data_IF_225438411568
#
_entry.id   IF_225438411568
#
_cell.length_a   1.000
_cell.length_b   1.000
_cell.length_c   1.000
_cell.angle_alpha   90.00
_cell.angle_beta   90.00
_cell.angle_gamma   90.00
#
_symmetry.space_group_name_H-M   'P 1'
#
loop_
_entity.id
_entity.type
_entity.pdbx_description
1 polymer ?
#
# COMPACT_ATOMS: atom_id res chain seq x y z
N UNK A 1 24.88 -23.91 -9.30
CA UNK A 1 25.43 -24.82 -8.02
C UNK A 1 25.60 -23.51 -6.82
N UNK A 2 26.29 -22.29 -6.98
CA UNK A 2 26.57 -20.98 -6.51
C UNK A 2 25.29 -19.90 -6.84
N UNK A 3 24.79 -20.24 -7.76
CA UNK A 3 23.48 -19.22 -7.68
C UNK A 3 22.22 -20.16 -6.91
N UNK A 4 22.01 -21.43 -6.71
CA UNK A 4 21.22 -21.87 -6.33
C UNK A 4 21.15 -21.83 -4.71
N UNK A 5 22.48 -21.92 -4.66
CA UNK A 5 22.73 -21.61 -3.33
C UNK A 5 22.79 -19.71 -1.99
N UNK A 6 22.69 -19.37 -3.22
CA UNK A 6 22.41 -17.55 -3.29
C UNK A 6 21.21 -17.41 -3.05
N UNK A 7 20.38 -18.11 -4.04
CA UNK A 7 18.82 -17.72 -4.12
C UNK A 7 17.98 -18.11 -2.53
N UNK A 8 18.51 -19.41 -2.44
CA UNK A 8 18.13 -20.15 -1.18
C UNK A 8 18.27 -19.32 0.14
N UNK A 9 19.52 -18.72 0.43
CA UNK A 9 19.70 -18.23 1.83
C UNK A 9 19.08 -16.82 1.41
N UNK A 10 18.83 -16.18 0.30
CA UNK A 10 18.22 -14.86 0.27
C UNK A 10 16.57 -14.70 0.61
N UNK A 11 16.00 -16.35 -0.13
CA UNK A 11 14.56 -16.17 -0.12
C UNK A 11 14.39 -16.50 1.38
N UNK A 12 15.56 -17.48 2.60
CA UNK A 12 15.15 -17.61 3.50
C UNK A 12 15.77 -16.10 4.33
N UNK A 13 16.10 -15.78 3.99
CA UNK A 13 16.17 -14.15 5.18
C UNK A 13 15.00 -13.34 5.15
N UNK A 14 14.73 -13.01 3.50
CA UNK A 14 13.62 -12.31 3.07
C UNK A 14 12.45 -12.70 3.37
N UNK A 15 12.19 -13.68 4.03
CA UNK A 15 10.83 -14.59 4.80
C UNK A 15 11.00 -15.15 6.46
N UNK A 16 12.33 -14.56 6.66
CA UNK A 16 12.20 -14.68 8.44
C UNK A 16 11.30 -14.10 9.33
N UNK A 17 10.99 -14.61 10.01
CA UNK A 17 9.61 -14.24 11.11
C UNK A 17 10.21 -13.63 12.43
N UNK A 18 11.32 -13.24 12.37
CA UNK A 18 11.86 -12.79 13.39
C UNK A 18 11.60 -11.02 12.59
N UNK A 19 11.87 -10.59 11.42
CA UNK A 19 11.63 -9.79 10.82
C UNK A 19 10.27 -9.06 11.38
N UNK A 20 11.05 -7.65 11.76
CA UNK A 20 9.90 -6.99 11.81
C UNK A 20 8.63 -6.45 11.20
N UNK A 21 9.06 -6.55 9.35
CA UNK A 21 8.40 -6.28 8.17
C UNK A 21 9.08 -6.62 7.13
N UNK A 22 8.67 -6.16 6.05
CA UNK A 22 9.21 -7.00 4.61
C UNK A 22 10.61 -6.18 4.66
N UNK A 23 11.95 -6.25 4.58
CA UNK A 23 13.15 -5.93 4.15
C UNK A 23 13.47 -6.01 3.05
N UNK A 24 13.18 -4.79 2.65
CA UNK A 24 13.22 -3.77 0.92
C UNK A 24 14.58 -4.39 0.14
N UNK A 25 15.94 -4.21 1.28
CA UNK A 25 17.07 -4.78 0.32
C UNK A 25 17.21 -6.13 -0.07
N UNK A 26 16.64 -7.13 0.59
CA UNK A 26 16.72 -8.24 0.45
C UNK A 26 15.81 -8.71 -0.85
N UNK A 27 14.88 -7.82 -0.68
CA UNK A 27 13.90 -8.21 -1.79
C UNK A 27 13.72 -7.43 -3.24
N UNK A 28 14.90 -6.69 -2.97
CA UNK A 28 15.44 -5.92 -4.55
C UNK A 28 16.27 -6.79 -5.03
N UNK A 29 17.29 -7.37 -3.76
CA UNK A 29 18.20 -8.13 -4.06
C UNK A 29 18.17 -9.65 -5.15
N UNK A 30 17.08 -9.83 -4.20
CA UNK A 30 16.07 -11.14 -5.14
C UNK A 30 15.56 -10.41 -6.74
N UNK A 31 14.87 -9.32 -6.65
CA UNK A 31 14.59 -8.76 -7.45
C UNK A 31 16.09 -8.64 -8.94
N UNK A 32 17.05 -8.12 -8.78
CA UNK A 32 18.28 -8.18 -9.50
C UNK A 32 18.88 -9.58 -9.30
N UNK A 33 18.83 -10.34 -8.81
CA UNK A 33 19.30 -12.10 -9.40
C UNK A 33 18.49 -12.80 -10.47
N UNK A 34 17.12 -12.36 -9.97
CA UNK A 34 16.02 -13.06 -11.30
C UNK A 34 16.53 -12.39 -12.45
N UNK A 35 16.52 -10.86 -12.40
CA UNK A 35 16.81 -10.02 -13.83
C UNK A 35 18.21 -10.76 -14.32
N UNK A 36 18.88 -10.73 -13.54
CA UNK A 36 20.35 -11.06 -13.75
C UNK A 36 20.58 -12.97 -14.30
N UNK A 37 19.75 -13.29 -13.68
CA UNK A 37 19.91 -14.58 -13.71
C UNK A 37 18.81 -15.43 -13.93
N UNK A 38 18.07 -15.57 -15.23
CA UNK A 38 17.46 -16.64 -15.69
C UNK A 38 16.69 -17.63 -14.82
N UNK A 39 18.34 -18.68 -14.82
CA UNK A 39 18.30 -19.66 -14.14
C UNK A 39 17.44 -19.88 -12.51
N UNK A 40 17.94 -18.60 -12.36
CA UNK A 40 17.31 -18.49 -10.31
C UNK A 40 15.91 -18.56 -10.26
N UNK A 41 15.52 -17.75 -11.81
CA UNK A 41 13.72 -17.76 -11.48
C UNK A 41 12.91 -18.95 -10.63
N UNK A 42 13.27 -19.83 -11.37
CA UNK A 42 12.76 -21.64 -11.21
C UNK A 42 13.15 -21.56 -9.18
N UNK A 43 13.76 -21.70 -8.55
CA UNK A 43 14.54 -21.77 -7.59
C UNK A 43 13.83 -20.65 -6.89
N UNK A 44 13.80 -19.44 -6.61
CA UNK A 44 13.17 -18.52 -6.09
C UNK A 44 11.59 -18.80 -6.16
N UNK A 45 11.25 -18.73 -7.26
CA UNK A 45 9.51 -18.99 -7.02
C UNK A 45 9.34 -20.40 -6.31
N UNK A 46 10.18 -21.54 -6.54
CA UNK A 46 9.87 -22.54 -5.71
C UNK A 46 10.30 -23.02 -4.24
N UNK A 47 11.08 -21.54 -4.10
CA UNK A 47 11.33 -21.51 -2.37
C UNK A 47 10.15 -20.49 -1.76
N UNK A 48 9.84 -19.59 -2.96
CA UNK A 48 8.75 -18.79 -2.16
C UNK A 48 7.11 -19.85 -2.11
N UNK A 49 7.05 -20.68 -2.99
CA UNK A 49 5.74 -21.61 -3.19
C UNK A 49 6.26 -22.56 -1.59
N UNK A 50 6.80 -23.11 -1.41
CA UNK A 50 6.97 -23.67 0.12
C UNK A 50 6.74 -22.36 1.39
N UNK A 51 7.47 -20.90 0.97
CA UNK A 51 7.06 -20.29 2.73
C UNK A 51 5.99 -19.69 2.09
N UNK A 52 4.94 -19.79 1.19
CA UNK A 52 3.53 -19.87 1.47
C UNK A 52 2.85 -20.86 2.01
N UNK A 53 3.29 -21.98 1.32
CA UNK A 53 2.85 -23.40 2.16
C UNK A 53 3.06 -23.31 3.62
N UNK A 54 3.89 -22.14 4.13
CA UNK A 54 4.03 -22.47 5.51
C UNK A 54 2.88 -22.36 6.43
N UNK A 55 2.65 -22.79 8.09
CA UNK A 55 1.41 -23.11 8.53
C UNK A 55 2.28 -22.00 9.65
N UNK A 56 2.85 -20.61 9.25
CA UNK A 56 3.45 -19.79 10.13
C UNK A 56 2.76 -18.13 9.31
N UNK A 57 2.20 -17.48 9.80
CA UNK A 57 1.44 -16.04 9.49
C UNK A 57 2.56 -15.55 8.88
N UNK A 58 3.42 -15.09 9.52
CA UNK A 58 4.58 -14.04 9.32
C UNK A 58 5.62 -14.31 8.26
N UNK A 59 5.87 -15.38 7.69
CA UNK A 59 6.63 -16.19 6.34
C UNK A 59 5.89 -15.99 5.44
N UNK A 60 4.58 -16.43 5.67
CA UNK A 60 3.46 -16.36 4.16
C UNK A 60 2.99 -15.06 3.85
N UNK A 61 2.96 -14.40 4.94
CA UNK A 61 2.93 -13.04 4.60
C UNK A 61 4.18 -12.00 4.13
N UNK A 62 4.89 -12.37 4.52
CA UNK A 62 6.38 -11.87 3.98
C UNK A 62 6.52 -12.33 2.24
N UNK A 63 6.32 -13.97 2.36
CA UNK A 63 6.88 -14.32 0.82
C UNK A 63 5.63 -13.81 -0.44
N UNK A 64 4.20 -13.42 0.58
CA UNK A 64 3.28 -13.05 -0.80
C UNK A 64 3.45 -11.53 -1.21
N UNK A 65 4.02 -10.52 -0.04
CA UNK A 65 5.22 -9.26 -0.35
C UNK A 65 5.94 -9.53 -1.26
N UNK A 66 7.31 -10.67 -1.43
CA UNK A 66 8.40 -10.74 -2.34
C UNK A 66 7.61 -11.11 -3.57
N UNK A 67 6.79 -11.81 -3.43
CA UNK A 67 5.69 -12.15 -4.86
C UNK A 67 5.49 -11.30 -5.26
N UNK A 68 4.75 -10.58 -5.05
CA UNK A 68 3.98 -8.98 -5.28
C UNK A 68 5.23 -8.18 -5.95
N UNK A 69 6.82 -8.16 -5.05
CA UNK A 69 7.71 -7.47 -5.51
C UNK A 69 8.10 -7.94 -6.75
N UNK A 70 8.37 -9.35 -6.50
CA UNK A 70 8.93 -10.02 -8.05
C UNK A 70 8.21 -10.17 -9.36
N UNK A 71 6.73 -9.88 -8.85
CA UNK A 71 5.81 -9.90 -10.15
C UNK A 71 6.02 -8.48 -10.99
N UNK A 72 6.41 -7.08 -10.20
CA UNK A 72 6.47 -6.29 -10.31
C UNK A 72 7.47 -5.41 -11.34
N UNK A 73 8.88 -6.65 -10.67
CA UNK A 73 9.98 -5.72 -11.04
C UNK A 73 10.76 -7.21 -11.79
N UNK A 74 10.29 -8.18 -12.09
CA UNK A 74 10.89 -9.28 -12.42
C UNK A 74 10.97 -10.08 -13.89
N UNK A 75 11.76 -10.35 -14.81
CA UNK A 75 11.11 -10.99 -15.94
C UNK A 75 10.45 -11.65 -16.17
N UNK A 76 9.51 -11.44 -17.78
CA UNK A 76 8.65 -12.23 -18.02
C UNK A 76 8.47 -14.02 -17.57
N UNK A 77 9.82 -14.43 -17.36
CA UNK A 77 9.99 -15.92 -16.54
C UNK A 77 9.00 -15.63 -15.42
N UNK A 78 9.27 -14.79 -14.61
CA UNK A 78 8.88 -15.17 -13.26
C UNK A 78 7.22 -14.79 -13.39
N UNK A 79 6.86 -14.36 -14.09
CA UNK A 79 5.51 -13.77 -14.63
C UNK A 79 5.03 -15.27 -14.55
N UNK A 80 5.47 -16.02 -15.53
CA UNK A 80 5.13 -17.51 -16.41
C UNK A 80 4.98 -18.23 -14.99
N UNK A 81 5.89 -18.30 -14.08
CA UNK A 81 6.41 -18.89 -12.82
C UNK A 81 5.32 -18.94 -12.07
N UNK A 82 4.59 -17.74 -11.15
CA UNK A 82 3.60 -17.08 -10.96
C UNK A 82 2.15 -17.37 -11.01
N UNK A 83 2.24 -17.25 -12.54
CA UNK A 83 1.46 -17.68 -13.03
C UNK A 83 0.84 -18.87 -13.27
N UNK A 84 1.34 -19.59 -12.80
CA UNK A 84 1.23 -20.66 -12.89
C UNK A 84 0.16 -21.27 -11.63
N UNK A 85 -1.00 -22.22 -12.13
CA UNK A 85 -1.91 -22.48 -11.32
C UNK A 85 -1.68 -23.72 -10.15
N UNK A 86 -0.42 -23.86 -10.03
CA UNK A 86 0.14 -24.40 -9.17
C UNK A 86 0.48 -23.60 -7.79
N UNK A 87 1.04 -22.12 -8.33
CA UNK A 87 1.51 -21.25 -7.60
C UNK A 87 0.59 -20.23 -7.01
N UNK A 88 -0.85 -19.76 -8.09
CA UNK A 88 -1.90 -19.11 -7.64
C UNK A 88 -2.81 -20.02 -6.64
N UNK A 89 -2.75 -21.29 -6.72
CA UNK A 89 -3.64 -21.98 -5.61
C UNK A 89 -3.33 -22.33 -4.79
N UNK A 90 -1.82 -22.29 -4.37
CA UNK A 90 -1.34 -21.47 -2.85
C UNK A 90 -1.45 -20.48 -2.29
N UNK A 91 -1.51 -19.32 -3.45
CA UNK A 91 -1.76 -18.07 -2.88
C UNK A 91 -3.38 -17.91 -2.46
N UNK A 92 -4.06 -19.18 -3.45
CA UNK A 92 -5.48 -19.00 -3.14
C UNK A 92 -6.02 -19.29 -1.56
N UNK A 93 -5.20 -20.69 -1.07
CA UNK A 93 -5.35 -21.14 -0.20
C UNK A 93 -5.59 -20.53 1.13
N UNK A 94 -4.61 -19.17 0.82
CA UNK A 94 -4.28 -18.18 1.96
C UNK A 94 -5.49 -16.91 2.20
N UNK A 95 -6.77 -17.50 1.45
CA UNK A 95 -7.73 -16.16 1.31
C UNK A 95 -8.98 -17.16 2.35
N UNK A 96 -8.38 -18.27 3.08
CA UNK A 96 -9.49 -18.50 3.88
C UNK A 96 -9.13 -17.84 4.95
N UNK A 97 -8.75 -17.41 5.76
CA UNK A 97 -8.73 -16.57 6.96
C UNK A 97 -7.79 -17.63 7.54
N UNK A 98 -7.32 -18.72 7.66
CA UNK A 98 -6.83 -19.50 8.73
C UNK A 98 -5.44 -19.24 9.05
N UNK A 99 -4.69 -18.17 8.46
CA UNK A 99 -3.11 -17.65 8.97
C UNK A 99 -3.67 -16.34 9.49
N UNK A 100 -4.55 -15.37 9.72
CA UNK A 100 -5.25 -14.73 10.05
C UNK A 100 -5.46 -13.53 9.09
N UNK A 101 -6.27 -12.54 9.50
CA UNK A 101 -6.30 -11.32 8.54
C UNK A 101 -5.38 -10.80 7.55
N UNK A 102 -4.26 -10.39 8.00
CA UNK A 102 -3.32 -9.59 7.10
C UNK A 102 -3.19 -10.54 6.16
N UNK A 103 -2.18 -12.10 6.55
CA UNK A 103 -2.16 -12.52 5.38
C UNK A 103 -3.48 -12.82 3.85
N UNK A 104 -4.58 -13.14 4.81
CA UNK A 104 -5.86 -13.35 4.37
C UNK A 104 -6.14 -12.06 2.61
N UNK A 105 -6.44 -10.87 3.47
CA UNK A 105 -6.27 -9.56 2.76
C UNK A 105 -5.38 -9.40 1.54
N UNK A 106 -4.16 -9.62 1.75
CA UNK A 106 -3.15 -9.42 0.86
C UNK A 106 -2.90 -10.42 0.14
N UNK A 107 -3.48 -11.57 0.07
CA UNK A 107 -3.52 -12.73 -0.64
C UNK A 107 -5.25 -12.26 -1.51
N UNK A 108 -5.61 -11.85 -1.34
CA UNK A 108 -6.82 -11.63 -2.09
C UNK A 108 -6.71 -10.59 -2.95
N UNK A 109 -6.08 -9.48 -2.07
CA UNK A 109 -5.95 -8.01 -3.02
C UNK A 109 -4.60 -8.74 -4.11
N UNK A 110 -3.59 -9.52 -4.02
CA UNK A 110 -2.49 -9.85 -5.14
C UNK A 110 -3.59 -10.94 -6.28
N UNK A 111 -4.52 -11.55 -5.91
CA UNK A 111 -5.23 -12.19 -6.99
C UNK A 111 -5.79 -11.73 -7.34
N UNK A 112 -6.59 -10.46 -7.32
CA UNK A 112 -7.42 -9.25 -7.89
C UNK A 112 -6.33 -8.15 -8.71
N UNK A 113 -5.46 -8.24 -8.14
CA UNK A 113 -4.50 -7.53 -8.82
C UNK A 113 -3.36 -7.85 -10.20
N UNK A 114 -3.42 -9.08 -10.12
CA UNK A 114 -2.90 -9.83 -10.95
C UNK A 114 -3.19 -10.10 -11.97
N UNK A 115 -4.90 -10.76 -11.57
CA UNK A 115 -6.27 -10.70 -12.28
C UNK A 115 -6.24 -9.03 -13.37
N UNK A 116 -6.36 -8.52 -12.48
CA UNK A 116 -6.64 -7.07 -13.67
C UNK A 116 -5.61 -7.37 -14.77
N UNK A 117 -4.22 -7.17 -14.10
CA UNK A 117 -2.71 -6.41 -14.74
C UNK A 117 -2.61 -7.62 -15.62
N UNK A 118 -2.69 -8.50 -15.76
CA UNK A 118 -2.73 -9.40 -16.99
C UNK A 118 -3.53 -9.89 -17.72
N UNK A 119 -4.66 -8.71 -17.55
CA UNK A 119 -6.29 -9.42 -18.13
C UNK A 119 -5.33 -9.14 -20.00
N UNK A 120 -6.27 -10.26 -20.73
CA UNK A 120 -6.26 -10.11 -22.15
C UNK A 120 -4.58 -11.15 -22.34
N UNK A 121 -3.49 -10.92 -21.29
CA UNK A 121 -2.20 -11.81 -22.23
C UNK A 121 -2.72 -13.21 -21.78
N UNK A 122 -1.69 -14.13 -22.61
CA UNK A 122 -1.71 -15.41 -22.25
C UNK A 122 -1.48 -16.26 -21.04
N UNK A 123 -1.46 -15.47 -19.99
CA UNK A 123 -1.36 -15.83 -18.60
C UNK A 123 -2.76 -15.81 -18.26
N UNK A 124 -3.50 -16.93 -18.45
CA UNK A 124 -4.84 -16.76 -18.50
C UNK A 124 -5.25 -17.25 -16.55
N UNK A 125 -4.13 -17.86 -15.92
CA UNK A 125 -4.94 -18.73 -14.90
C UNK A 125 -4.58 -17.35 -14.11
N UNK A 126 -4.44 -16.60 -13.85
CA UNK A 126 -4.51 -15.16 -12.78
C UNK A 126 -6.03 -14.96 -12.84
N UNK A 127 -6.74 -14.99 -14.12
CA UNK A 127 -7.73 -14.26 -14.62
C UNK A 127 -9.00 -15.72 -13.64
N UNK A 128 -8.54 -16.90 -14.00
CA UNK A 128 -9.36 -17.89 -13.92
C UNK A 128 -9.55 -18.24 -12.54
N UNK A 129 -8.60 -17.81 -11.30
CA UNK A 129 -8.43 -18.19 -10.19
C UNK A 129 -9.26 -16.89 -9.34
N UNK A 130 -9.03 -16.01 -10.05
CA UNK A 130 -10.07 -14.70 -9.43
C UNK A 130 -11.13 -15.17 -9.33
N UNK A 131 -11.51 -15.61 -11.03
CA UNK A 131 -13.08 -15.57 -11.07
C UNK A 131 -13.67 -16.98 -10.47
N UNK A 132 -12.76 -18.04 -10.30
CA UNK A 132 -13.32 -19.16 -9.43
C UNK A 132 -13.32 -18.52 -7.69
N UNK A 133 -12.53 -17.72 -7.04
CA UNK A 133 -13.21 -17.48 -6.07
C UNK A 133 -14.26 -16.65 -5.54
N UNK A 134 -14.27 -15.81 -7.30
CA UNK A 134 -15.98 -14.95 -7.47
C UNK A 134 -17.08 -16.05 -6.71
N UNK A 135 -16.92 -17.06 -7.79
CA UNK A 135 -18.06 -17.92 -8.15
C UNK A 135 -18.41 -18.74 -6.85
N UNK A 136 -16.97 -18.87 -5.27
CA UNK A 136 -17.20 -19.75 -4.79
C UNK A 136 -17.55 -18.67 -3.67
N UNK A 137 -18.00 -17.74 -3.78
CA UNK A 137 -18.77 -16.26 -2.79
C UNK A 137 -17.30 -15.70 -1.71
N UNK A 138 -16.54 -16.06 -2.42
CA UNK A 138 -15.31 -14.96 -1.54
C UNK A 138 -15.58 -13.28 -2.36
N UNK A 139 -15.56 -12.44 -0.60
CA UNK A 139 -15.30 -11.56 -1.29
C UNK A 139 -13.87 -10.81 -0.86
N UNK A 140 -13.79 -9.97 -2.37
CA UNK A 140 -12.35 -9.61 -2.45
C UNK A 140 -12.92 -8.35 -1.69
N UNK A 141 -11.47 -7.65 -1.13
CA UNK A 141 -11.52 -6.42 -0.42
C UNK A 141 -12.04 -5.34 -1.86
N UNK A 142 -12.93 -4.58 -1.67
CA UNK A 142 -13.33 -3.57 -2.74
C UNK A 142 -11.69 -2.64 -2.38
N UNK A 143 -11.70 -2.46 -4.10
CA UNK A 143 -10.49 -1.11 -4.46
C UNK A 143 -11.09 0.09 -3.75
N UNK A 144 -10.44 -0.20 -2.34
CA UNK A 144 -10.98 1.27 -1.54
C UNK A 144 -11.02 2.46 -2.33
N UNK A 145 -12.42 2.91 -2.47
CA UNK A 145 -12.97 3.69 -2.78
C UNK A 145 -13.92 3.88 -1.83
N UNK A 146 -14.40 3.71 -1.00
CA UNK A 146 -14.71 4.04 0.23
C UNK A 146 -14.09 3.78 1.88
N UNK A 147 -13.34 4.36 1.80
CA UNK A 147 -13.22 4.15 3.58
C UNK A 147 -14.23 5.05 3.84
N UNK A 148 -15.15 4.79 4.76
CA UNK A 148 -16.33 5.37 5.48
C UNK A 148 -15.24 6.48 5.96
N UNK A 149 -15.32 7.96 5.59
CA UNK A 149 -15.33 9.04 6.57
C UNK A 149 -15.55 8.89 7.70
N UNK A 150 -15.21 8.18 8.96
CA UNK A 150 -15.39 8.55 9.94
C UNK A 150 -14.81 10.04 10.50
N UNK A 151 -15.54 10.92 10.20
CA UNK A 151 -15.83 12.28 10.65
C UNK A 151 -14.87 12.18 12.52
N UNK A 152 -13.77 12.41 12.89
CA UNK A 152 -13.50 13.10 13.90
C UNK A 152 -14.57 14.29 14.51
N UNK A 153 -15.51 14.13 15.66
CA UNK A 153 -15.95 14.66 16.05
C UNK A 153 -14.76 16.16 16.52
N UNK A 154 -14.89 17.06 16.06
CA UNK A 154 -14.05 18.19 16.87
C UNK A 154 -14.36 18.39 17.72
N UNK A 155 -14.08 18.32 19.15
CA UNK A 155 -13.44 18.26 20.59
C UNK A 155 -14.18 19.99 20.68
N UNK A 156 -15.32 20.10 20.94
CA UNK A 156 -15.46 21.41 21.70
C UNK A 156 -16.65 21.35 23.00
N UNK A 157 -16.49 21.89 24.11
CA UNK A 157 -17.10 21.31 24.91
C UNK A 157 -18.86 22.04 24.97
N UNK A 158 -19.65 21.49 25.70
CA UNK A 158 -20.92 22.50 26.54
C UNK A 158 -21.96 22.71 25.33
N UNK A 159 -23.07 22.06 25.28
CA UNK A 159 -24.02 22.80 26.29
C UNK A 159 -25.44 21.77 25.94
N UNK A 160 -26.21 20.97 26.67
CA UNK A 160 -27.53 20.97 27.16
C UNK A 160 -28.76 20.56 25.58
N UNK A 161 -29.11 19.35 25.91
CA UNK A 161 -30.74 18.86 26.17
C UNK A 161 -31.47 19.29 24.99
N UNK A 162 -32.21 17.90 24.19
CA UNK A 162 -33.49 17.59 24.46
C UNK A 162 -33.78 16.29 23.42
N UNK A 163 -34.70 16.03 24.13
CA UNK A 163 -34.81 14.35 23.90
C UNK A 163 -35.80 14.00 22.12
N UNK A 164 -35.94 12.93 22.02
CA UNK A 164 -37.06 11.72 21.07
C UNK A 164 -36.41 11.84 19.49
N UNK A 165 -36.56 10.80 19.12
CA UNK A 165 -37.17 10.00 17.58
C UNK A 165 -36.29 9.27 16.65
N UNK A 166 -36.59 8.18 16.58
CA UNK A 166 -36.12 7.09 15.64
C UNK A 166 -36.73 8.12 14.10
N UNK A 167 -35.91 8.13 13.09
CA UNK A 167 -36.19 8.07 11.94
C UNK A 167 -34.89 7.89 11.55
N UNK A 168 -35.36 6.93 10.17
CA UNK A 168 -33.91 6.53 9.31
C UNK A 168 -33.77 7.46 8.32
N UNK A 169 -33.31 8.43 8.32
CA UNK A 169 -32.80 9.51 7.08
C UNK A 169 -31.42 9.42 6.49
N UNK A 170 -31.33 8.88 5.33
CA UNK A 170 -29.67 8.44 4.26
C UNK A 170 -29.38 9.96 4.13
N UNK A 171 -28.51 10.17 4.77
CA UNK A 171 -27.50 11.55 4.30
C UNK A 171 -27.23 12.11 3.41
N UNK A 172 -27.49 12.81 2.30
CA UNK A 172 -27.88 13.03 0.78
C UNK A 172 -25.67 12.79 0.76
N UNK A 173 -26.20 12.12 -0.27
CA UNK A 173 -24.57 11.45 -1.01
C UNK A 173 -24.21 12.68 -1.75
N UNK A 174 -23.11 13.00 -1.09
CA UNK A 174 -22.98 14.35 -1.56
C UNK A 174 -22.25 14.14 -3.15
N UNK A 175 -22.34 15.23 -4.00
CA UNK A 175 -22.21 14.92 -5.64
C UNK A 175 -20.73 14.99 -5.53
N UNK A 176 -20.14 13.71 -6.06
CA UNK A 176 -18.38 13.34 -6.72
C UNK A 176 -17.70 15.24 -7.01
N UNK A 177 -18.51 16.02 -7.57
CA UNK A 177 -17.79 17.07 -7.16
C UNK A 177 -17.93 18.11 -6.07
N UNK A 178 -18.66 17.81 -5.18
CA UNK A 178 -18.88 18.49 -3.79
C UNK A 178 -17.72 17.96 -3.33
N UNK A 179 -17.48 16.69 -3.33
CA UNK A 179 -15.90 15.92 -2.30
C UNK A 179 -14.93 16.29 -3.06
N UNK A 180 -14.15 16.68 -4.63
CA UNK A 180 -13.20 17.07 -5.04
C UNK A 180 -13.19 18.40 -4.14
N UNK A 181 -14.23 19.34 -3.85
CA UNK A 181 -13.87 20.78 -3.63
C UNK A 181 -13.72 20.57 -2.11
N UNK A 182 -14.23 19.76 -1.56
CA UNK A 182 -14.16 19.40 0.28
C UNK A 182 -12.30 19.24 0.07
N UNK A 183 -12.15 18.30 -0.76
CA UNK A 183 -10.77 17.92 -0.73
C UNK A 183 -9.72 19.00 -1.18
N UNK A 184 -10.32 19.95 -2.02
CA UNK A 184 -9.21 20.70 -2.50
C UNK A 184 -9.59 21.85 -1.00
N UNK A 185 -10.38 21.99 0.04
CA UNK A 185 -10.16 22.74 0.78
C UNK A 185 -9.70 22.38 1.60
N UNK A 186 -9.49 20.96 1.85
CA UNK A 186 -8.49 20.02 3.26
C UNK A 186 -7.10 20.61 2.70
N UNK A 187 -6.87 20.31 1.43
CA UNK A 187 -5.94 20.40 1.38
C UNK A 187 -4.75 21.82 1.48
N UNK A 188 -5.66 22.49 1.32
CA UNK A 188 -5.45 24.40 1.51
C UNK A 188 -4.84 24.51 2.98
N UNK A 189 -6.09 24.42 3.94
CA UNK A 189 -5.88 24.02 4.91
C UNK A 189 -4.38 23.76 5.56
N UNK A 190 -4.02 22.54 5.02
CA UNK A 190 -2.93 21.50 5.49
C UNK A 190 -1.81 22.27 5.13
N UNK A 191 -1.74 23.11 3.94
CA UNK A 191 -0.77 24.05 3.01
C UNK A 191 -0.89 25.22 4.32
N UNK A 192 -1.60 25.82 4.84
CA UNK A 192 -1.59 26.70 5.65
C UNK A 192 -0.84 26.68 6.91
N UNK A 193 -1.54 25.41 7.84
CA UNK A 193 -0.91 24.76 8.41
C UNK A 193 0.93 24.64 9.09
N UNK A 194 1.12 23.99 7.03
CA UNK A 194 2.93 23.42 7.17
C UNK A 194 3.23 25.04 7.23
N UNK A 195 2.73 25.82 6.52
CA UNK A 195 3.39 27.79 6.70
C UNK A 195 3.61 28.32 8.14
N UNK A 196 2.27 28.24 8.60
CA UNK A 196 2.31 28.61 9.96
C UNK A 196 3.55 27.28 10.80
N UNK A 197 3.70 26.06 10.58
CA UNK A 197 4.38 25.37 11.80
C UNK A 197 6.04 25.93 10.95
N UNK A 198 6.24 26.17 10.16
CA UNK A 198 7.53 26.99 9.83
C UNK A 198 8.13 28.20 10.86
N UNK A 199 6.53 28.81 9.72
CA UNK A 199 6.76 30.14 11.38
C UNK A 199 7.15 30.17 12.52
N UNK A 200 6.17 29.25 12.94
CA UNK A 200 6.57 29.17 14.65
C UNK A 200 8.30 28.40 14.55
N UNK A 201 8.93 27.27 13.84
CA UNK A 201 9.84 27.16 13.84
C UNK A 201 11.25 28.32 13.99
N UNK A 202 10.76 28.53 13.11
CA UNK A 202 11.89 30.11 12.08
C UNK A 202 11.60 31.23 14.01
N UNK A 203 10.10 30.95 14.67
CA UNK A 203 10.47 32.14 15.64
C UNK A 203 11.27 31.12 16.97
N UNK A 204 11.48 30.08 16.98
CA UNK A 204 12.30 29.30 18.15
C UNK A 204 10.54 28.93 18.58
N UNK A 205 9.54 29.12 18.49
CA UNK A 205 8.62 28.86 19.39
C UNK A 205 8.56 27.55 19.67
N UNK A 206 8.57 27.14 21.03
CA UNK A 206 8.10 25.60 21.65
C UNK A 206 7.11 25.80 22.66
N UNK A 207 5.64 25.19 22.15
CA UNK A 207 4.70 25.19 23.20
C UNK A 207 3.45 24.50 22.53
N UNK A 208 2.34 24.12 23.01
CA UNK A 208 1.10 23.85 23.22
C UNK A 208 0.83 24.13 21.57
N UNK A 209 1.12 25.24 21.09
CA UNK A 209 0.53 25.54 19.24
C UNK A 209 1.51 24.98 18.56
N UNK A 210 2.29 24.62 18.66
CA UNK A 210 2.83 23.95 17.62
C UNK A 210 2.59 22.27 17.61
N UNK A 211 2.57 21.84 19.22
CA UNK A 211 2.51 20.87 19.26
C UNK A 211 1.06 20.42 18.58
N UNK A 212 -0.04 21.02 18.57
CA UNK A 212 -1.16 21.50 18.21
C UNK A 212 -1.48 21.50 16.74
N UNK A 213 -0.06 22.04 16.37
CA UNK A 213 0.04 22.20 14.37
C UNK A 213 0.26 20.39 14.21
N UNK A 214 1.76 20.24 14.42
CA UNK A 214 2.03 18.82 14.57
C UNK A 214 1.23 17.94 14.61
N UNK A 215 0.44 17.27 16.08
CA UNK A 215 -0.53 16.42 16.08
C UNK A 215 -1.58 16.52 14.72
N UNK A 216 -2.27 18.01 14.43
CA UNK A 216 -3.23 17.82 13.06
C UNK A 216 -2.11 17.67 11.56
N UNK A 217 -1.22 17.50 12.04
CA UNK A 217 -0.55 17.47 10.41
C UNK A 217 -0.17 15.57 10.61
N UNK A 218 0.25 15.12 11.75
CA UNK A 218 0.36 14.04 11.73
C UNK A 218 -0.53 12.91 11.36
N UNK A 219 -2.14 13.75 11.83
CA UNK A 219 -3.47 13.44 11.80
C UNK A 219 -3.83 13.25 10.19
N UNK A 220 -3.16 14.24 9.29
CA UNK A 220 -3.62 14.22 7.94
C UNK A 220 -2.47 13.36 7.63
N UNK A 221 -1.34 12.40 7.77
CA UNK A 221 -0.32 12.14 7.46
C UNK A 221 -0.95 10.69 6.05
N UNK A 222 -1.79 9.92 6.77
CA UNK A 222 -1.96 8.63 6.18
C UNK A 222 -3.13 9.01 5.10
N UNK A 223 -3.97 9.93 5.09
CA UNK A 223 -4.80 10.37 4.34
C UNK A 223 -4.01 11.12 2.39
N UNK A 224 -3.03 11.78 3.39
CA UNK A 224 -2.24 12.44 2.32
C UNK A 224 -1.57 11.05 1.21
N UNK A 225 -1.04 10.08 2.26
CA UNK A 225 -0.08 9.02 1.37
C UNK A 225 -1.37 8.31 0.37
N UNK A 226 -2.57 8.12 0.87
CA UNK A 226 -3.71 7.65 -0.02
C UNK A 226 -3.89 8.25 -1.23
N UNK A 227 -3.80 9.80 -1.01
CA UNK A 227 -4.13 10.38 -2.07
C UNK A 227 -3.13 10.86 -3.09
N UNK A 228 -1.70 10.69 -2.54
CA UNK A 228 -0.53 10.30 -3.53
C UNK A 228 -0.19 9.30 -4.05
N UNK A 229 -0.94 8.05 -3.64
CA UNK A 229 -0.85 6.21 -4.15
C UNK A 229 -1.93 6.79 -5.09
N UNK A 230 -2.94 7.46 -4.69
CA UNK A 230 -4.38 7.16 -5.67
C UNK A 230 -3.94 7.92 -6.95
N UNK A 231 -3.44 9.29 -6.96
CA UNK A 231 -2.73 10.64 -7.90
C UNK A 231 -1.27 9.37 -8.85
N UNK A 232 -0.68 8.49 -8.21
CA UNK A 232 0.26 7.79 -9.02
C UNK A 232 -0.68 6.82 -9.56
N UNK A 233 -1.72 6.63 -9.41
CA UNK A 233 -2.63 5.24 -9.89
C UNK A 233 -3.40 5.78 -10.80
N UNK A 234 -3.49 7.02 -10.81
CA UNK A 234 -4.09 7.91 -12.01
C UNK A 234 -6.12 8.00 -11.86
N UNK A 235 -5.60 7.76 -10.20
CA UNK A 235 -7.07 7.96 -10.00
C UNK A 235 -7.64 9.19 -9.46
N UNK A 236 -6.95 10.52 -9.26
CA UNK A 236 -7.04 11.69 -9.09
C UNK A 236 -6.24 12.43 -10.37
N UNK A 237 -6.94 13.63 -10.38
CA UNK A 237 -6.32 14.95 -11.68
C UNK A 237 -4.67 15.50 -11.20
N UNK A 238 -4.07 15.61 -12.50
CA UNK A 238 -2.75 15.13 -12.25
C UNK A 238 -2.47 17.20 -11.26
N UNK A 239 -3.51 17.81 -11.51
CA UNK A 239 -3.56 18.99 -10.55
C UNK A 239 -3.64 19.18 -8.82
N UNK A 240 -4.33 17.58 -8.94
CA UNK A 240 -4.91 17.49 -7.34
C UNK A 240 -3.48 17.11 -6.49
N UNK A 241 -2.97 15.47 -7.78
CA UNK A 241 -1.85 14.93 -7.49
C UNK A 241 -0.49 16.25 -7.19
N UNK A 242 -0.06 16.82 -7.58
CA UNK A 242 1.16 18.27 -8.05
C UNK A 242 0.76 18.90 -6.55
N UNK A 243 -0.52 19.26 -6.04
CA UNK A 243 -0.53 19.70 -4.85
C UNK A 243 -0.69 18.87 -3.34
N UNK A 244 -0.44 17.51 -4.05
CA UNK A 244 -0.39 16.51 -2.52
C UNK A 244 0.84 16.09 -3.04
N UNK A 245 1.71 16.40 -3.19
CA UNK A 245 3.02 16.47 -3.39
C UNK A 245 4.38 17.93 -3.53
N UNK A 246 3.51 18.46 -3.82
CA UNK A 246 4.02 19.75 -2.87
C UNK A 246 3.75 20.05 -1.24
N UNK A 247 3.07 19.58 -0.95
CA UNK A 247 2.23 19.50 0.65
C UNK A 247 3.92 18.67 1.11
N UNK A 248 3.53 17.51 0.61
CA UNK A 248 4.42 16.82 1.10
C UNK A 248 5.79 17.02 0.69
N UNK A 249 6.38 17.47 -0.45
CA UNK A 249 7.46 18.22 -0.27
C UNK A 249 8.06 19.84 0.05
N UNK A 250 7.18 20.45 0.98
CA UNK A 250 7.30 21.80 1.08
C UNK A 250 7.49 21.54 3.17
N UNK A 251 6.45 20.58 3.39
CA UNK A 251 6.74 20.35 4.97
C UNK A 251 7.88 18.91 4.81
N UNK A 252 8.83 19.43 5.62
CA UNK A 252 9.60 18.39 5.83
C UNK A 252 9.30 17.58 6.56
N UNK A 253 8.51 16.31 6.56
CA UNK A 253 7.15 15.67 7.46
C UNK A 253 8.70 14.78 7.93
N UNK A 254 9.71 14.04 7.53
CA UNK A 254 10.47 13.28 8.00
C UNK A 254 11.29 13.75 9.17
N UNK A 255 11.45 15.52 8.92
CA UNK A 255 12.55 15.99 10.01
C UNK A 255 11.47 16.25 11.58
N UNK A 256 10.20 16.77 11.20
CA UNK A 256 9.85 17.08 12.08
C UNK A 256 8.84 15.82 12.99
N UNK A 257 8.80 14.38 12.44
CA UNK A 257 8.31 13.47 13.13
C UNK A 257 8.99 12.62 14.14
N UNK A 258 9.96 13.00 14.32
CA UNK A 258 11.05 11.88 14.91
C UNK A 258 11.47 10.75 14.36
N UNK A 259 11.03 10.33 13.70
CA UNK A 259 11.53 9.41 12.85
C UNK A 259 13.21 8.92 12.99
N UNK A 260 13.71 8.09 13.38
CA UNK A 260 14.83 7.94 13.47
C UNK A 260 14.45 6.46 12.77
N UNK A 261 15.31 6.26 11.07
CA UNK A 261 15.65 5.40 10.83
C UNK A 261 14.62 5.01 9.77
N UNK A 262 15.11 5.58 8.14
CA UNK A 262 14.38 4.27 7.31
C UNK A 262 12.70 4.51 6.43
N UNK A 263 12.46 5.67 6.39
CA UNK A 263 11.83 5.93 5.08
C UNK A 263 12.38 6.62 3.80
N UNK A 264 13.37 5.23 3.07
CA UNK A 264 13.44 5.49 1.48
C UNK A 264 12.59 5.56 0.90
N UNK A 265 11.47 6.82 0.93
CA UNK A 265 10.68 7.21 -0.41
C UNK A 265 11.65 7.76 -1.37
N UNK A 266 12.99 6.90 -1.56
CA UNK A 266 13.08 7.71 -3.05
C UNK A 266 12.46 7.35 -4.72
N UNK A 267 12.05 8.56 -4.62
CA UNK A 267 12.13 9.33 -6.17
C UNK A 267 12.78 8.73 -7.02
N UNK A 268 11.91 8.02 -8.20
CA UNK A 268 13.15 7.88 -8.84
C UNK A 268 12.12 8.02 -10.43
N UNK A 269 12.73 9.10 -11.00
CA UNK A 269 12.38 9.82 -12.34
C UNK A 269 11.91 9.63 -13.46
N UNK A 270 11.23 9.66 -13.52
CA UNK A 270 10.23 9.77 -15.01
C UNK A 270 10.99 11.08 -15.67
N UNK A 271 12.27 11.05 -16.23
CA UNK A 271 12.84 11.60 -17.17
C UNK A 271 13.73 11.01 -17.85
N UNK A 272 13.77 11.24 -19.15
CA UNK A 272 14.61 10.58 -20.34
C UNK A 272 14.20 10.02 -21.10
N UNK A 273 13.27 10.73 -22.14
CA UNK A 273 13.90 10.96 -23.63
C UNK A 273 13.65 9.51 -24.17
N UNK A 274 13.03 9.54 -25.29
CA UNK A 274 12.62 9.84 -26.71
C UNK A 274 13.60 11.13 -27.27
N UNK A 275 14.49 9.99 -27.81
CA UNK A 275 14.62 10.10 -29.53
C UNK A 275 14.92 8.24 -29.84
#
# INVERSE_FOLDING_TARGET
MAEHAEAEELVLRATDEALAGPEWALNMALCDLVNAHGAACNDVVRLLQRRLQSARPKAALLALVLAETLVKNGPAAVHALVGSRLFLNDVAALADGALGVDVQDHALLLIRQWADAFQGSELHAFQDVYRQLKLQGVAFPEAENDAPIFTPQATTAVRRAESYGSDASAAPRRSREQQLEKLHEDLRLVQEKIGRLRELHARGQTGEQREDVLDFLRQCQPRMNTLIEGGIMGKIDERTLEKCLNVRGAGDWFYFMGGGGDDGFFFFSLSGAGE
#
